data_IF_298489747314
#
_entry.id   IF_298489747314
#
_cell.length_a   1.000
_cell.length_b   1.000
_cell.length_c   1.000
_cell.angle_alpha   90.00
_cell.angle_beta   90.00
_cell.angle_gamma   90.00
#
_symmetry.space_group_name_H-M   'P 1'
#
loop_
_entity.id
_entity.type
_entity.pdbx_description
1 polymer ?
#
# COMPACT_ATOMS: atom_id res chain seq x y z
N UNK A 1 22.82 -1.82 9.14
CA UNK A 1 22.81 -0.75 8.00
C UNK A 1 21.15 -0.21 7.71
N UNK A 2 20.42 0.69 8.43
CA UNK A 2 18.88 1.03 7.80
C UNK A 2 19.21 1.62 6.65
N UNK A 3 19.15 1.09 5.65
CA UNK A 3 19.16 1.50 4.03
C UNK A 3 17.87 2.75 4.37
N UNK A 4 17.87 3.53 3.78
CA UNK A 4 17.27 4.67 3.23
C UNK A 4 15.71 4.00 2.20
N UNK A 5 14.89 4.20 2.64
CA UNK A 5 13.66 3.62 1.69
C UNK A 5 13.73 3.98 0.51
N UNK A 6 13.71 3.04 -0.17
CA UNK A 6 13.63 3.45 -2.16
C UNK A 6 12.33 3.61 -2.45
N UNK A 7 11.97 4.53 -3.57
CA UNK A 7 10.94 4.91 -4.18
C UNK A 7 10.97 3.76 -5.67
N UNK A 8 9.94 2.90 -5.52
CA UNK A 8 9.47 2.75 -6.34
C UNK A 8 8.78 2.98 -7.79
N UNK A 9 9.48 2.10 -8.76
CA UNK A 9 9.23 2.37 -10.36
C UNK A 9 7.81 2.51 -10.17
N UNK A 10 7.09 3.86 -10.74
CA UNK A 10 5.73 3.83 -10.67
C UNK A 10 5.29 4.72 -12.25
N UNK A 11 4.63 4.02 -12.84
CA UNK A 11 3.53 5.15 -13.90
C UNK A 11 2.33 5.41 -14.11
N UNK A 12 1.89 6.25 -14.75
CA UNK A 12 0.23 7.16 -14.50
C UNK A 12 0.10 6.04 -16.18
N UNK A 13 -1.28 4.91 -15.43
CA UNK A 13 -1.65 4.37 -17.12
C UNK A 13 -2.69 4.41 -17.29
N UNK A 14 -3.38 5.52 -17.00
CA UNK A 14 -4.70 6.36 -16.78
C UNK A 14 -5.03 7.77 -16.06
N UNK A 15 -5.94 8.24 -15.80
CA UNK A 15 -6.18 9.09 -15.26
C UNK A 15 -6.05 9.29 -13.66
N UNK A 16 -6.77 8.75 -12.92
CA UNK A 16 -6.68 7.84 -11.88
C UNK A 16 -5.70 6.64 -11.75
N UNK A 17 -5.38 5.97 -12.54
CA UNK A 17 -4.37 4.90 -12.27
C UNK A 17 -2.87 4.64 -12.60
N UNK A 18 -2.37 4.70 -11.63
CA UNK A 18 -0.84 4.09 -11.07
C UNK A 18 -0.13 2.70 -11.00
N UNK A 19 0.48 2.28 -11.90
CA UNK A 19 0.92 1.04 -11.71
C UNK A 19 2.60 1.15 -11.28
N UNK A 20 2.69 0.32 -9.81
CA UNK A 20 3.94 0.52 -8.79
C UNK A 20 4.46 -0.82 -9.48
N UNK A 21 5.97 -0.99 -9.84
CA UNK A 21 6.88 -2.11 -10.53
C UNK A 21 7.64 -2.20 -9.03
N UNK A 22 7.88 -3.53 -9.08
CA UNK A 22 8.71 -4.04 -7.92
C UNK A 22 9.87 -4.79 -8.58
N UNK A 23 10.38 -4.35 -9.65
CA UNK A 23 11.50 -4.62 -10.74
C UNK A 23 13.06 -5.03 -10.05
N UNK A 24 13.07 -4.09 -9.11
CA UNK A 24 14.24 -3.42 -8.44
C UNK A 24 14.35 -5.15 -7.64
N UNK A 25 13.74 -5.90 -6.93
CA UNK A 25 13.27 -6.93 -6.16
C UNK A 25 13.32 -8.28 -7.07
N UNK A 26 13.10 -8.30 -8.16
CA UNK A 26 13.11 -9.13 -9.51
C UNK A 26 14.32 -9.46 -9.96
N UNK A 27 15.14 -8.57 -9.93
CA UNK A 27 17.06 -9.26 -9.96
C UNK A 27 17.21 -10.84 -9.78
N UNK A 28 18.32 -11.34 -10.66
CA UNK A 28 18.39 -12.80 -10.83
C UNK A 28 19.50 -13.18 -9.38
N UNK A 29 18.61 -14.13 -8.87
CA UNK A 29 19.47 -15.11 -7.83
C UNK A 29 18.93 -16.54 -7.46
N UNK A 30 19.58 -17.36 -6.49
CA UNK A 30 19.34 -18.73 -6.62
C UNK A 30 17.59 -18.68 -6.45
N UNK A 31 16.92 -18.11 -5.61
CA UNK A 31 15.44 -18.08 -5.34
C UNK A 31 14.60 -17.87 -6.25
N UNK A 32 15.38 -16.77 -7.56
CA UNK A 32 14.34 -16.24 -8.82
C UNK A 32 14.32 -17.35 -9.52
N UNK A 33 14.86 -18.25 -9.65
CA UNK A 33 14.64 -19.84 -10.68
C UNK A 33 13.00 -20.07 -10.24
N UNK A 34 12.80 -19.87 -9.20
CA UNK A 34 11.55 -20.51 -8.65
C UNK A 34 10.19 -19.49 -8.54
N UNK A 35 10.54 -18.06 -8.81
CA UNK A 35 9.33 -16.91 -9.14
C UNK A 35 8.62 -16.88 -10.18
N UNK A 36 7.41 -16.70 -10.05
CA UNK A 36 6.61 -16.58 -11.28
C UNK A 36 7.42 -15.10 -12.09
N UNK A 37 7.83 -14.35 -11.28
CA UNK A 37 8.62 -12.54 -11.33
C UNK A 37 9.46 -12.68 -11.44
N UNK A 38 10.33 -12.20 -12.97
CA UNK A 38 12.05 -11.32 -13.12
C UNK A 38 12.07 -10.19 -13.82
N UNK A 39 13.31 -9.74 -13.96
CA UNK A 39 13.55 -8.60 -14.56
C UNK A 39 12.66 -8.09 -15.68
N UNK A 40 12.68 -9.25 -16.42
CA UNK A 40 11.70 -9.01 -17.68
C UNK A 40 10.27 -8.83 -17.85
N UNK A 41 9.88 -9.41 -16.52
CA UNK A 41 8.60 -9.63 -16.53
C UNK A 41 8.09 -9.40 -14.89
N UNK A 42 8.21 -8.07 -14.63
CA UNK A 42 8.77 -7.63 -12.97
C UNK A 42 6.99 -7.46 -12.41
N UNK A 43 6.99 -8.26 -11.03
CA UNK A 43 5.63 -7.98 -10.48
C UNK A 43 5.73 -6.05 -10.23
N UNK A 44 4.43 -6.34 -10.39
CA UNK A 44 3.20 -5.23 -10.23
C UNK A 44 1.98 -5.10 -10.16
N UNK A 45 1.53 -4.15 -9.49
CA UNK A 45 0.20 -3.64 -8.75
C UNK A 45 0.03 -2.24 -9.31
N UNK A 46 -1.59 -2.33 -9.72
CA UNK A 46 -2.41 -1.28 -10.10
C UNK A 46 -2.79 -0.77 -8.75
N UNK A 47 -3.06 0.30 -8.69
CA UNK A 47 -3.20 1.72 -7.42
C UNK A 47 -4.01 2.59 -8.44
N UNK A 48 -5.70 2.85 -7.95
CA UNK A 48 -6.63 3.62 -8.09
C UNK A 48 -7.07 4.67 -7.97
N UNK A 49 -7.02 6.20 -7.45
CA UNK A 49 -7.15 6.78 -6.98
C UNK A 49 -8.52 6.65 -6.69
N UNK A 50 -9.28 6.59 -7.21
CA UNK A 50 -11.11 6.27 -6.38
C UNK A 50 -11.37 5.58 -5.70
N UNK A 51 -10.63 3.63 -5.45
CA UNK A 51 -10.46 3.28 -4.73
C UNK A 51 -9.50 3.70 -3.52
N UNK A 52 -8.59 4.82 -3.18
CA UNK A 52 -8.25 5.06 -2.50
C UNK A 52 -8.93 6.37 -1.66
N UNK A 53 -9.69 6.88 -2.49
CA UNK A 53 -10.35 7.87 -1.93
C UNK A 53 -11.50 7.52 -1.11
N UNK A 54 -12.74 6.54 -1.79
CA UNK A 54 -13.54 5.58 -1.29
C UNK A 54 -12.86 5.20 -0.19
N UNK A 55 -12.60 4.60 -0.05
CA UNK A 55 -11.17 3.83 1.28
C UNK A 55 -11.27 4.79 2.87
N UNK A 56 -11.26 6.19 1.73
CA UNK A 56 -10.91 7.38 3.05
C UNK A 56 -12.39 7.88 3.29
N UNK A 57 -13.06 8.02 2.56
CA UNK A 57 -14.52 8.17 2.62
C UNK A 57 -15.11 7.32 3.45
N UNK A 58 -15.17 5.92 3.29
CA UNK A 58 -15.29 4.60 4.62
C UNK A 58 -14.98 4.90 5.90
N UNK A 59 -13.93 5.68 6.12
CA UNK A 59 -13.46 5.82 7.23
C UNK A 59 -14.00 6.99 8.01
N UNK A 60 -14.08 7.98 7.21
CA UNK A 60 -14.52 8.89 7.35
C UNK A 60 -15.71 9.33 7.80
N UNK A 61 -16.51 8.24 7.44
CA UNK A 61 -18.03 8.06 7.47
C UNK A 61 -18.48 7.42 8.61
N UNK A 62 -17.40 6.45 8.97
CA UNK A 62 -17.87 5.37 9.89
C UNK A 62 -16.80 6.26 11.32
N UNK A 63 -16.36 7.04 11.28
CA UNK A 63 -15.54 7.84 12.39
C UNK A 63 -16.91 9.14 12.55
N UNK A 64 -17.60 9.44 11.31
CA UNK A 64 -18.23 10.83 12.11
C UNK A 64 -19.46 9.59 12.74
N UNK A 65 -20.26 8.71 11.73
CA UNK A 65 -21.59 8.08 13.03
C UNK A 65 -20.79 7.86 14.06
N UNK A 66 -19.88 7.18 14.81
CA UNK A 66 -19.34 6.92 15.80
C UNK A 66 -19.36 8.12 16.57
N UNK A 67 -18.84 9.22 16.45
CA UNK A 67 -18.91 10.98 16.91
C UNK A 67 -20.16 11.06 17.24
N UNK A 68 -21.10 11.07 16.23
CA UNK A 68 -22.70 11.71 16.57
C UNK A 68 -23.36 11.15 17.23
N UNK A 69 -22.90 9.43 17.63
CA UNK A 69 -23.74 8.65 18.71
C UNK A 69 -23.43 8.86 20.48
N UNK A 70 -21.77 9.82 20.74
CA UNK A 70 -21.26 9.80 20.92
C UNK A 70 -20.84 11.34 21.96
N UNK A 71 -21.27 12.39 21.05
CA UNK A 71 -21.27 13.78 21.39
C UNK A 71 -22.45 14.45 21.47
N UNK A 72 -22.46 15.13 22.30
CA UNK A 72 -23.73 16.30 22.35
C UNK A 72 -24.33 16.83 21.22
N UNK A 73 -25.68 16.77 21.19
CA UNK A 73 -26.79 17.11 20.07
C UNK A 73 -26.32 18.70 19.77
N UNK A 74 -25.82 19.59 20.51
CA UNK A 74 -25.07 20.71 20.11
C UNK A 74 -23.93 21.37 19.43
N UNK A 75 -22.99 20.39 19.27
CA UNK A 75 -21.96 20.14 18.51
C UNK A 75 -22.13 19.88 16.88
N UNK A 76 -21.65 20.88 16.34
CA UNK A 76 -22.06 20.93 15.01
C UNK A 76 -21.52 20.04 13.76
N UNK A 77 -22.14 20.09 13.01
CA UNK A 77 -21.65 18.79 12.14
C UNK A 77 -19.62 19.19 11.75
N UNK A 78 -19.46 20.70 11.11
CA UNK A 78 -18.60 20.76 11.21
C UNK A 78 -16.84 20.71 12.17
N UNK A 79 -17.55 20.59 13.06
CA UNK A 79 -16.55 20.35 14.49
C UNK A 79 -16.39 18.99 14.48
N UNK A 80 -17.34 18.24 14.04
CA UNK A 80 -17.57 17.07 14.01
C UNK A 80 -16.38 16.47 12.89
N UNK A 81 -16.27 17.07 11.72
CA UNK A 81 -15.34 16.59 10.85
C UNK A 81 -13.95 16.97 11.05
N UNK A 82 -13.95 18.23 12.16
CA UNK A 82 -12.47 18.66 12.40
C UNK A 82 -11.92 17.49 13.21
N UNK A 83 -12.84 16.74 14.08
CA UNK A 83 -12.21 15.45 14.97
C UNK A 83 -12.12 14.39 14.06
N UNK A 84 -12.60 13.89 12.90
CA UNK A 84 -12.14 12.46 12.08
C UNK A 84 -10.59 12.72 11.66
N UNK A 85 -10.22 11.30 12.17
CA UNK A 85 -8.88 11.28 11.70
C UNK A 85 -8.34 10.36 10.98
N UNK A 86 -8.11 9.83 9.57
CA UNK A 86 -7.97 9.27 8.84
C UNK A 86 -6.74 8.79 8.84
N UNK A 87 -7.04 7.35 9.11
CA UNK A 87 -5.31 6.41 9.37
C UNK A 87 -4.97 5.81 8.03
N UNK A 88 -4.47 6.90 7.23
CA UNK A 88 -3.88 6.26 5.96
C UNK A 88 -3.16 5.11 6.26
N UNK A 89 -2.42 4.53 6.81
CA UNK A 89 -1.49 4.11 7.17
C UNK A 89 -2.38 2.68 7.21
N UNK A 90 -3.38 2.45 7.66
CA UNK A 90 -4.38 1.11 7.45
C UNK A 90 -4.47 1.01 6.36
N UNK A 91 -4.96 2.00 5.35
CA UNK A 91 -5.24 1.30 3.56
C UNK A 91 -4.63 1.22 3.37
N UNK A 92 -2.85 1.74 3.49
CA UNK A 92 -2.14 0.74 2.76
C UNK A 92 -1.44 -0.56 2.92
N UNK A 93 -1.31 -0.70 4.32
CA UNK A 93 -1.57 -1.57 5.22
C UNK A 93 -2.32 -3.18 4.37
N UNK A 94 -3.34 -2.48 4.06
CA UNK A 94 -4.67 -3.48 3.38
C UNK A 94 -4.10 -3.67 2.22
N UNK A 95 -4.22 -2.49 1.42
CA UNK A 95 -3.50 -2.95 -0.34
C UNK A 95 -1.86 -3.69 -0.40
N UNK A 96 -1.41 -3.89 0.88
CA UNK A 96 -0.15 -4.41 0.58
C UNK A 96 -0.31 -5.62 1.33
N UNK A 97 -1.25 -6.45 1.65
CA UNK A 97 -2.07 -7.16 2.53
C UNK A 97 -2.58 -8.40 1.53
N UNK A 98 -3.45 -7.62 0.11
CA UNK A 98 -4.67 -8.36 -0.92
C UNK A 98 -3.27 -7.88 -1.72
N UNK A 99 -2.70 -7.24 -2.34
CA UNK A 99 -2.40 -6.85 -3.82
C UNK A 99 -0.90 -7.58 -3.80
N UNK A 100 0.06 -7.54 -2.49
CA UNK A 100 1.68 -8.25 -2.43
C UNK A 100 1.31 -9.80 -1.81
N UNK A 101 1.13 -9.42 -0.04
CA UNK A 101 1.58 -10.63 0.10
C UNK A 101 0.20 -11.55 0.22
N UNK A 102 -0.53 -11.42 -0.42
CA UNK A 102 -1.88 -12.73 -1.03
C UNK A 102 -0.91 -13.45 -2.26
N UNK A 103 0.14 -13.05 -3.06
CA UNK A 103 1.10 -13.50 -3.87
C UNK A 103 2.01 -14.10 -3.47
N UNK A 104 2.47 -14.70 -2.13
CA UNK A 104 3.47 -14.92 -1.65
C UNK A 104 3.98 -16.07 -2.39
N UNK A 105 3.14 -17.03 -2.85
CA UNK A 105 3.15 -17.92 -3.52
C UNK A 105 4.03 -18.01 -4.94
N UNK A 106 3.50 -17.19 -5.69
CA UNK A 106 3.98 -16.15 -6.93
C UNK A 106 5.69 -15.57 -6.79
N UNK A 107 5.54 -15.09 -5.65
CA UNK A 107 6.56 -14.23 -4.81
C UNK A 107 7.55 -14.72 -3.69
N UNK A 108 8.36 -16.06 -3.67
CA UNK A 108 8.79 -16.85 -2.84
C UNK A 108 10.02 -15.85 -1.69
N UNK A 109 10.11 -14.96 -2.40
CA UNK A 109 11.30 -14.32 -1.11
C UNK A 109 10.06 -13.73 -0.46
N UNK A 110 8.75 -13.56 -0.23
CA UNK A 110 7.88 -13.40 0.26
C UNK A 110 7.47 -14.84 1.15
N UNK A 111 8.06 -15.77 1.16
CA UNK A 111 7.05 -17.02 1.77
C UNK A 111 8.33 -17.61 2.47
N UNK A 112 7.88 -17.41 3.87
CA UNK A 112 8.70 -17.98 5.06
C UNK A 112 8.63 -19.36 5.46
N UNK A 113 7.83 -20.32 4.44
CA UNK A 113 7.38 -21.32 4.07
C UNK A 113 8.16 -22.51 2.88
N UNK A 114 8.83 -21.13 2.16
CA UNK A 114 10.03 -21.95 0.71
C UNK A 114 11.44 -21.71 0.78
N UNK A 115 11.40 -20.52 1.80
CA UNK A 115 12.88 -19.42 1.80
C UNK A 115 13.09 -19.55 3.56
N UNK A 116 14.24 -19.06 3.54
CA UNK A 116 14.63 -18.50 5.52
C UNK A 116 13.93 -17.66 5.78
N UNK A 117 12.97 -18.02 6.76
CA UNK A 117 12.43 -17.48 7.69
C UNK A 117 13.17 -15.65 8.34
N UNK A 118 14.32 -15.67 8.64
CA UNK A 118 14.58 -13.96 8.87
C UNK A 118 15.17 -13.82 7.67
N UNK A 119 15.15 -14.28 6.33
CA UNK A 119 15.51 -13.80 5.04
C UNK A 119 14.33 -13.19 4.68
N UNK A 120 12.85 -13.70 4.60
CA UNK A 120 12.28 -13.41 4.24
C UNK A 120 11.57 -12.27 5.01
N UNK A 121 11.68 -12.51 6.19
CA UNK A 121 11.00 -11.35 7.23
C UNK A 121 12.05 -9.78 6.77
N UNK A 122 13.29 -9.91 6.75
CA UNK A 122 13.87 -9.13 6.23
C UNK A 122 13.20 -8.38 4.57
N UNK A 123 13.65 -9.10 4.15
CA UNK A 123 13.28 -8.84 2.57
C UNK A 123 11.84 -7.87 2.67
N UNK A 124 10.22 -8.85 3.49
CA UNK A 124 8.91 -8.28 3.50
C UNK A 124 9.07 -7.02 3.95
N UNK A 125 10.15 -6.88 5.17
CA UNK A 125 10.34 -5.53 5.58
C UNK A 125 10.44 -4.06 4.48
N UNK A 126 11.75 -4.86 3.82
CA UNK A 126 12.27 -3.36 2.90
C UNK A 126 10.92 -3.41 1.49
N UNK A 127 10.68 -4.99 1.13
CA UNK A 127 9.52 -4.29 -0.09
C UNK A 127 8.24 -3.21 0.53
N UNK A 128 7.99 -3.95 2.08
CA UNK A 128 6.88 -2.98 2.51
C UNK A 128 7.16 -1.37 2.60
N UNK A 129 8.41 -1.04 3.21
CA UNK A 129 8.85 0.42 3.70
C UNK A 129 9.17 0.48 2.27
N UNK A 130 9.62 0.42 1.04
CA UNK A 130 9.95 1.01 -0.09
C UNK A 130 8.02 1.12 -0.77
N UNK A 131 7.62 -0.02 -0.91
CA UNK A 131 5.74 -0.01 -1.27
C UNK A 131 5.10 0.86 -0.49
N UNK A 132 5.37 1.61 0.99
CA UNK A 132 4.96 2.56 1.54
C UNK A 132 5.15 3.99 1.38
N UNK A 133 6.33 3.83 0.71
CA UNK A 133 6.98 5.87 0.61
C UNK A 133 6.23 6.07 -0.53
N UNK A 134 6.49 4.84 -1.71
CA UNK A 134 5.83 5.09 -2.68
C UNK A 134 4.03 5.26 -2.83
N UNK A 135 3.55 4.22 -2.06
CA UNK A 135 2.22 4.72 -2.02
C UNK A 135 1.28 6.48 -1.36
N UNK A 136 2.54 6.49 -0.74
CA UNK A 136 2.16 8.17 -0.04
C UNK A 136 2.63 8.76 -1.24
N UNK A 137 3.22 8.79 -2.02
CA UNK A 137 3.67 9.97 -3.21
C UNK A 137 2.40 9.69 -3.97
N UNK A 138 1.88 8.53 -4.11
CA UNK A 138 0.57 8.21 -5.24
C UNK A 138 -0.25 8.70 -4.45
N UNK A 139 -0.83 8.52 -3.52
CA UNK A 139 -1.74 9.12 -2.56
C UNK A 139 -1.74 10.87 -2.62
N UNK A 140 -0.65 11.57 -2.40
CA UNK A 140 -0.49 12.67 -2.26
C UNK A 140 -0.93 13.49 -3.79
N UNK A 141 -0.98 12.50 -5.14
CA UNK A 141 -1.06 12.88 -6.49
C UNK A 141 -2.74 13.06 -6.85
N UNK A 142 -3.55 11.29 -6.22
CA UNK A 142 -4.61 11.08 -5.92
C UNK A 142 -5.16 12.50 -5.18
N UNK A 143 -4.87 12.93 -3.93
CA UNK A 143 -5.65 13.78 -3.19
C UNK A 143 -5.61 15.72 -4.03
N UNK A 144 -4.91 15.93 -5.44
CA UNK A 144 -4.85 17.03 -6.41
C UNK A 144 -6.06 17.01 -6.95
N UNK A 145 -6.33 15.32 -7.37
CA UNK A 145 -7.98 15.03 -8.12
C UNK A 145 -9.16 15.50 -7.73
N UNK A 146 -9.16 16.00 -6.43
CA UNK A 146 -9.93 16.17 -5.91
C UNK A 146 -10.60 17.60 -5.41
#
# INVERSE_FOLDING_TARGET
MNQLPKILNYSIIGLEDYLISFENYCSPCEIQKFCKYGRTEPFTIAINCSDLNRAKEKIKFDQLQKLQKKEDVSVTYEELVKKVKINVQNIFSQIWKDKVKARKEEIRCLNSKKVDSMLVSQQGQDWWQDFNTTIKIINRECEKII
#
